data_IF_613703578935
#
_entry.id   IF_613703578935
#
_cell.length_a   1.000
_cell.length_b   1.000
_cell.length_c   1.000
_cell.angle_alpha   90.00
_cell.angle_beta   90.00
_cell.angle_gamma   90.00
#
_symmetry.space_group_name_H-M   'P 1'
#
loop_
_entity.id
_entity.type
_entity.pdbx_description
1 polymer ?
#
# COMPACT_ATOMS: atom_id res chain seq x y z
N UNK A 1 14.54 15.84 7.79
CA UNK A 1 14.01 16.99 7.55
C UNK A 1 14.69 17.56 6.17
N UNK A 2 15.57 17.44 6.15
CA UNK A 2 16.19 18.04 4.41
C UNK A 2 16.04 17.22 2.88
N UNK A 3 14.77 16.29 3.20
CA UNK A 3 14.40 16.06 1.99
C UNK A 3 13.07 16.19 1.69
N UNK A 4 12.82 16.59 2.60
CA UNK A 4 11.28 17.08 2.04
C UNK A 4 10.82 18.44 1.91
N UNK A 5 12.41 19.07 2.27
CA UNK A 5 12.40 20.87 2.13
C UNK A 5 12.57 20.91 0.27
N UNK A 6 13.32 19.96 -0.10
CA UNK A 6 13.38 19.59 -1.25
C UNK A 6 12.46 19.50 -2.31
N UNK A 7 11.30 18.54 -1.95
CA UNK A 7 10.38 18.22 -2.21
C UNK A 7 9.16 19.64 -2.49
N UNK A 8 9.27 20.25 -1.20
CA UNK A 8 8.38 21.21 -1.02
C UNK A 8 8.96 22.66 -1.74
N UNK A 9 9.87 22.30 -1.71
CA UNK A 9 10.78 23.89 -2.64
C UNK A 9 10.37 23.66 -4.13
N UNK A 10 10.62 22.35 -4.78
CA UNK A 10 10.37 22.16 -6.06
C UNK A 10 9.32 22.35 -6.45
N UNK A 11 8.26 21.84 -5.84
CA UNK A 11 6.64 22.49 -6.23
C UNK A 11 6.06 23.81 -5.74
N UNK A 12 6.60 24.48 -5.21
CA UNK A 12 6.27 26.12 -4.59
C UNK A 12 7.05 26.66 -5.62
N UNK A 13 7.97 26.47 -6.28
CA UNK A 13 8.92 27.10 -7.32
C UNK A 13 7.88 26.56 -8.59
N UNK A 14 7.41 25.58 -8.98
CA UNK A 14 6.76 24.86 -10.29
C UNK A 14 5.02 25.55 -10.01
N UNK A 15 4.83 25.94 -8.53
CA UNK A 15 3.74 26.45 -8.89
C UNK A 15 3.44 28.41 -9.02
N UNK A 16 4.80 29.26 -8.44
CA UNK A 16 5.32 30.31 -8.98
C UNK A 16 5.60 30.96 -10.27
N UNK A 17 6.23 29.40 -10.99
CA UNK A 17 6.36 29.97 -12.35
C UNK A 17 5.43 29.14 -13.15
N UNK A 18 3.95 29.09 -12.92
CA UNK A 18 3.04 29.25 -13.66
C UNK A 18 2.39 30.10 -13.39
N UNK A 19 2.59 30.97 -12.38
CA UNK A 19 1.36 32.06 -12.51
C UNK A 19 1.99 33.72 -13.16
N UNK A 20 3.15 33.60 -13.25
CA UNK A 20 3.66 34.10 -13.79
C UNK A 20 3.77 34.24 -15.70
N UNK A 21 3.10 35.14 -16.72
CA UNK A 21 3.68 35.10 -18.35
C UNK A 21 5.20 35.55 -17.96
N UNK A 22 5.94 34.34 -18.87
CA UNK A 22 7.42 35.32 -18.94
C UNK A 22 7.53 35.90 -19.83
N UNK A 23 7.98 37.67 -19.72
CA UNK A 23 8.87 37.93 -20.82
C UNK A 23 9.98 37.36 -21.31
N UNK A 24 10.61 37.21 -23.15
CA UNK A 24 11.42 36.35 -23.51
C UNK A 24 13.00 36.99 -23.36
N UNK A 25 13.47 37.00 -21.65
CA UNK A 25 14.46 37.07 -21.22
C UNK A 25 15.34 35.46 -21.17
N UNK A 26 16.68 35.62 -21.43
CA UNK A 26 17.20 33.82 -21.49
C UNK A 26 16.60 33.17 -20.09
N UNK A 27 16.17 32.30 -20.84
CA UNK A 27 15.36 31.28 -19.67
C UNK A 27 16.47 30.51 -19.10
N UNK A 28 16.65 29.86 -18.04
CA UNK A 28 17.71 29.12 -17.28
C UNK A 28 16.91 27.70 -18.06
N UNK A 29 18.31 26.74 -17.97
CA UNK A 29 18.05 25.67 -18.62
C UNK A 29 16.69 24.81 -17.28
N UNK A 30 17.20 25.17 -16.59
CA UNK A 30 16.16 24.85 -15.15
C UNK A 30 14.70 24.96 -15.63
N UNK A 31 14.49 26.08 -15.93
CA UNK A 31 13.07 26.75 -16.06
C UNK A 31 13.00 26.23 -17.54
N UNK A 32 13.40 25.82 -18.52
CA UNK A 32 13.50 25.10 -20.00
C UNK A 32 12.68 23.48 -19.78
N UNK A 33 12.71 23.24 -18.89
CA UNK A 33 12.83 21.59 -18.29
C UNK A 33 11.46 21.79 -17.62
N UNK A 34 11.21 22.75 -16.33
CA UNK A 34 9.95 23.11 -16.20
C UNK A 34 8.57 23.09 -17.00
N UNK A 35 8.56 24.14 -18.21
CA UNK A 35 7.88 24.10 -18.86
C UNK A 35 7.98 22.92 -19.53
N UNK A 36 8.74 22.29 -20.27
CA UNK A 36 8.62 20.99 -20.61
C UNK A 36 7.61 19.97 -20.20
N UNK A 37 8.07 19.60 -18.47
CA UNK A 37 7.44 18.93 -18.23
C UNK A 37 5.92 19.54 -17.77
N UNK A 38 5.51 20.74 -17.44
CA UNK A 38 4.40 21.26 -17.50
C UNK A 38 3.44 20.89 -18.86
N UNK A 39 4.28 20.93 -20.28
CA UNK A 39 2.85 21.16 -21.49
C UNK A 39 3.51 19.33 -21.47
N UNK A 40 3.98 19.06 -21.36
CA UNK A 40 3.54 16.72 -21.22
C UNK A 40 2.83 16.45 -20.75
N UNK A 41 2.37 17.24 -19.26
CA UNK A 41 1.56 17.25 -17.76
C UNK A 41 -0.05 18.04 -18.89
N UNK A 42 -0.04 18.64 -19.09
CA UNK A 42 -1.20 19.74 -19.73
C UNK A 42 -1.54 18.60 -20.85
N UNK A 43 -0.92 18.40 -21.79
CA UNK A 43 -1.11 17.52 -22.76
C UNK A 43 -1.51 15.86 -22.67
N UNK A 44 -0.71 15.51 -21.72
CA UNK A 44 -1.31 14.32 -21.21
C UNK A 44 -2.88 14.14 -20.67
N UNK A 45 -3.18 14.87 -19.85
CA UNK A 45 -4.14 14.78 -18.93
C UNK A 45 -5.58 14.94 -19.99
N UNK A 46 -5.42 14.92 -20.84
CA UNK A 46 -6.74 15.33 -22.06
C UNK A 46 -6.55 14.72 -23.09
N UNK A 47 -5.33 14.18 -23.21
CA UNK A 47 -5.07 13.63 -24.82
C UNK A 47 -6.27 12.69 -25.59
N UNK A 48 -6.53 12.92 -26.48
CA UNK A 48 -7.96 12.05 -27.37
C UNK A 48 -8.97 11.39 -26.10
N UNK A 49 -9.27 12.38 -25.67
CA UNK A 49 -10.41 12.66 -24.59
C UNK A 49 -11.56 12.94 -25.43
N UNK A 50 -13.11 12.15 -25.36
CA UNK A 50 -14.01 12.78 -25.90
C UNK A 50 -14.90 13.75 -24.97
N UNK A 51 -14.74 15.22 -25.22
CA UNK A 51 -15.22 16.26 -24.42
C UNK A 51 -16.76 16.19 -23.82
N UNK A 52 -17.22 15.11 -24.58
CA UNK A 52 -19.28 14.98 -24.89
C UNK A 52 -19.05 13.96 -23.72
N UNK A 53 -18.33 13.01 -23.32
CA UNK A 53 -18.20 12.02 -22.05
C UNK A 53 -17.38 12.60 -20.86
N UNK A 54 -15.93 13.55 -21.62
CA UNK A 54 -15.20 13.93 -19.89
C UNK A 54 -15.05 15.36 -19.93
N UNK A 55 -15.25 15.94 -18.83
CA UNK A 55 -14.84 17.44 -18.71
C UNK A 55 -13.70 17.50 -18.11
N UNK A 56 -12.69 18.68 -18.83
CA UNK A 56 -11.48 18.91 -18.00
C UNK A 56 -11.87 20.56 -17.33
N UNK A 57 -11.67 20.71 -16.06
CA UNK A 57 -12.10 21.41 -14.98
C UNK A 57 -10.84 22.72 -15.41
N UNK A 58 -11.70 23.79 -15.30
CA UNK A 58 -10.95 25.18 -15.88
C UNK A 58 -10.04 25.40 -15.38
N UNK A 59 -9.72 25.17 -14.18
CA UNK A 59 -9.04 25.16 -12.52
C UNK A 59 -8.07 23.69 -12.76
N UNK A 60 -6.91 24.05 -12.79
CA UNK A 60 -6.02 22.80 -12.81
C UNK A 60 -5.54 22.35 -11.21
N UNK A 61 -5.55 23.39 -10.45
CA UNK A 61 -4.98 22.99 -9.30
C UNK A 61 -6.11 22.56 -8.30
N UNK A 62 -5.65 21.29 -7.35
CA UNK A 62 -7.09 21.38 -6.33
C UNK A 62 -5.83 20.76 -5.25
N UNK A 63 -7.00 21.02 -3.72
CA UNK A 63 -6.38 20.74 -2.72
C UNK A 63 -7.55 20.22 -2.50
N UNK A 64 -6.69 19.10 -1.14
CA UNK A 64 -8.04 18.03 -0.73
C UNK A 64 -7.14 17.86 1.07
N UNK A 65 -8.73 18.04 1.96
CA UNK A 65 -8.56 17.40 3.04
C UNK A 65 -8.96 16.20 3.19
N UNK A 66 -8.07 14.88 3.74
CA UNK A 66 -8.93 13.80 3.91
C UNK A 66 -8.48 12.69 4.74
N UNK A 67 -9.71 12.12 5.42
CA UNK A 67 -9.52 11.10 6.44
C UNK A 67 -9.59 9.85 5.99
N UNK A 68 -9.12 8.77 6.72
CA UNK A 68 -9.44 7.27 5.98
C UNK A 68 -9.47 6.76 7.21
N UNK A 69 -10.01 5.38 6.97
CA UNK A 69 -9.88 3.93 7.66
C UNK A 69 -9.42 3.01 7.03
N UNK A 70 -8.29 2.10 7.45
CA UNK A 70 -7.59 1.21 7.06
C UNK A 70 -7.77 0.24 8.09
N UNK A 71 -6.97 -1.02 7.32
CA UNK A 71 -6.81 -2.20 8.09
C UNK A 71 -6.12 -2.75 7.47
N UNK A 72 -4.82 -3.29 7.75
CA UNK A 72 -3.61 -4.39 6.66
C UNK A 72 -3.68 -5.57 8.28
N UNK A 73 -4.01 -6.82 7.25
CA UNK A 73 -4.20 -7.52 7.89
C UNK A 73 -3.00 -9.00 6.76
N UNK A 74 -1.88 -9.26 7.76
CA UNK A 74 -1.07 -10.53 6.94
C UNK A 74 -1.51 -12.03 7.73
N UNK A 75 -1.56 -12.83 7.34
CA UNK A 75 -1.76 -14.29 7.39
C UNK A 75 -0.86 -15.10 7.09
N UNK A 76 0.02 -15.94 7.72
CA UNK A 76 1.17 -16.64 7.84
C UNK A 76 0.62 -18.22 7.95
N UNK A 77 1.06 -19.18 7.25
CA UNK A 77 0.71 -20.38 7.45
C UNK A 77 1.93 -21.22 7.12
N UNK A 78 2.83 -22.06 7.90
CA UNK A 78 3.98 -22.84 7.73
C UNK A 78 3.82 -23.56 8.46
N UNK A 79 3.99 -25.04 7.85
CA UNK A 79 3.97 -26.67 7.90
C UNK A 79 5.16 -26.89 8.80
N UNK A 80 5.26 -27.38 9.71
CA UNK A 80 6.39 -27.60 10.64
C UNK A 80 6.38 -29.52 10.79
N UNK A 81 7.54 -29.68 10.98
CA UNK A 81 7.75 -30.83 11.03
C UNK A 81 8.68 -30.96 12.21
N UNK A 82 7.73 -32.02 13.44
CA UNK A 82 8.46 -32.10 14.92
C UNK A 82 8.87 -33.27 14.59
N UNK A 83 9.13 -34.00 13.80
CA UNK A 83 9.74 -35.81 14.11
C UNK A 83 9.08 -36.73 14.66
N UNK A 84 9.29 -37.93 14.37
CA UNK A 84 8.35 -38.73 15.05
C UNK A 84 6.95 -38.90 14.53
N UNK A 85 6.95 -38.35 13.31
CA UNK A 85 5.32 -38.58 12.15
C UNK A 85 4.69 -36.98 13.05
N UNK A 86 5.06 -36.62 13.66
CA UNK A 86 4.32 -35.28 14.11
C UNK A 86 4.21 -34.33 13.21
N UNK A 87 3.30 -33.89 13.07
CA UNK A 87 3.47 -32.64 11.70
C UNK A 87 2.74 -31.84 12.42
N UNK A 88 2.78 -30.81 12.12
CA UNK A 88 2.03 -29.22 12.76
C UNK A 88 2.05 -28.21 11.68
N UNK A 89 0.60 -27.53 12.36
CA UNK A 89 0.38 -26.18 11.69
C UNK A 89 0.74 -24.59 12.06
N UNK A 90 1.64 -24.25 11.99
CA UNK A 90 1.14 -22.77 12.44
C UNK A 90 0.62 -21.84 12.10
N UNK A 91 -0.32 -21.31 12.59
CA UNK A 91 -1.15 -19.96 11.67
C UNK A 91 -0.68 -18.72 12.16
N UNK A 92 0.19 -18.04 11.40
CA UNK A 92 0.36 -16.51 13.02
C UNK A 92 -0.59 -15.03 11.69
N UNK A 93 -1.12 -14.43 12.52
CA UNK A 93 -1.79 -13.16 11.83
C UNK A 93 -1.61 -11.88 12.38
N UNK A 94 -1.11 -11.27 11.49
CA UNK A 94 -0.77 -10.13 12.19
C UNK A 94 -1.48 -8.53 11.81
N UNK A 95 -2.05 -8.16 12.76
CA UNK A 95 -3.12 -7.04 11.98
C UNK A 95 -2.76 -5.99 12.65
N UNK A 96 -2.42 -5.16 11.20
CA UNK A 96 -3.07 -3.07 11.99
C UNK A 96 -4.12 -3.10 12.57
N UNK A 97 -4.38 -2.97 13.44
CA UNK A 97 -5.53 -2.73 14.10
C UNK A 97 -6.50 -1.60 13.19
N UNK A 98 -8.00 -1.30 12.89
CA UNK A 98 -8.60 -0.25 12.76
C UNK A 98 -7.67 0.71 12.91
N UNK A 99 -7.50 1.66 11.87
CA UNK A 99 -6.60 3.11 12.14
C UNK A 99 -7.39 3.82 11.27
N UNK A 100 -7.68 5.15 11.80
CA UNK A 100 -8.07 6.48 11.61
C UNK A 100 -6.85 7.40 11.21
N UNK A 101 -6.76 7.77 9.70
CA UNK A 101 -5.94 9.46 9.70
C UNK A 101 -6.15 10.21 8.97
N UNK A 102 -5.80 11.46 9.51
CA UNK A 102 -6.31 12.33 9.03
C UNK A 102 -4.94 12.74 8.00
N UNK A 103 -5.01 13.75 6.33
CA UNK A 103 -4.19 13.87 5.20
C UNK A 103 -4.35 15.09 4.97
N UNK A 104 -3.54 15.32 3.84
CA UNK A 104 -3.84 16.25 2.71
C UNK A 104 -3.10 15.95 1.21
N UNK A 105 -3.61 16.46 0.33
CA UNK A 105 -3.55 15.84 -0.91
C UNK A 105 -3.54 17.41 -1.64
N UNK A 106 -2.55 17.78 -2.34
CA UNK A 106 -2.31 18.57 -3.46
C UNK A 106 -2.16 17.90 -4.42
N UNK A 107 -2.94 18.41 -5.67
CA UNK A 107 -2.38 18.07 -7.61
C UNK A 107 -2.74 19.22 -8.19
N UNK A 108 -1.84 18.92 -9.58
CA UNK A 108 -2.05 19.80 -11.10
C UNK A 108 -2.58 18.39 -11.51
N UNK A 109 -3.41 18.73 -12.84
CA UNK A 109 -3.97 18.31 -13.64
C UNK A 109 -3.55 16.74 -13.74
N UNK A 110 -3.95 16.07 -12.68
CA UNK A 110 -3.70 14.29 -12.66
C UNK A 110 -2.52 13.98 -11.71
N UNK A 111 -1.95 14.77 -11.77
CA UNK A 111 -0.52 14.89 -10.69
C UNK A 111 -0.44 15.64 -9.48
N UNK A 112 0.21 14.80 -8.69
CA UNK A 112 -0.12 15.12 -7.09
C UNK A 112 0.47 14.17 -5.98
N UNK A 113 0.90 14.81 -5.06
CA UNK A 113 1.33 14.40 -3.68
C UNK A 113 0.42 14.19 -2.32
N UNK A 114 0.37 13.67 -1.48
CA UNK A 114 -0.35 13.29 -0.38
C UNK A 114 0.62 12.82 0.66
N UNK A 115 0.09 13.51 1.80
CA UNK A 115 0.31 12.79 3.09
C UNK A 115 -0.74 12.42 4.06
N UNK A 116 -0.43 11.45 4.92
CA UNK A 116 -1.34 11.42 6.34
C UNK A 116 -0.66 10.25 7.42
N UNK A 117 -1.25 11.35 8.30
CA UNK A 117 -0.83 10.49 9.85
C UNK A 117 -2.18 9.71 10.73
N UNK A 118 -1.80 8.02 10.82
CA UNK A 118 -2.63 8.06 11.85
C UNK A 118 -3.17 8.92 13.27
N UNK A 119 -4.17 8.66 13.45
CA UNK A 119 -5.17 9.56 14.66
C UNK A 119 -5.47 8.34 15.53
N UNK A 120 -5.41 7.41 15.61
CA UNK A 120 -6.02 5.62 15.80
C UNK A 120 -5.78 4.81 15.75
N UNK A 121 -4.93 3.70 16.00
CA UNK A 121 -4.68 2.39 15.94
C UNK A 121 -3.43 2.40 15.75
N UNK A 122 -2.76 3.15 16.15
CA UNK A 122 -1.01 3.51 15.91
C UNK A 122 -0.32 5.28 15.37
N UNK A 123 1.39 4.95 15.34
CA UNK A 123 1.93 6.09 14.61
C UNK A 123 1.81 6.02 13.17
N UNK A 124 1.49 5.14 12.60
CA UNK A 124 1.34 5.03 10.90
C UNK A 124 1.81 6.46 10.35
N UNK A 125 1.95 6.37 9.04
CA UNK A 125 2.48 7.53 8.16
C UNK A 125 1.92 7.24 6.88
N UNK A 126 1.62 7.43 5.97
CA UNK A 126 1.22 7.23 4.50
C UNK A 126 1.87 8.17 3.66
N UNK A 127 2.81 8.31 2.79
CA UNK A 127 2.73 9.17 1.62
C UNK A 127 2.12 8.44 0.42
N UNK A 128 1.53 9.46 -0.49
CA UNK A 128 1.45 9.01 -1.80
C UNK A 128 1.65 9.83 -2.87
N UNK A 129 1.78 9.22 -4.25
CA UNK A 129 1.96 9.98 -5.16
C UNK A 129 1.41 9.46 -6.27
N UNK A 130 0.77 10.28 -7.59
CA UNK A 130 -0.68 10.12 -8.01
C UNK A 130 0.11 10.92 -9.27
N UNK A 131 0.20 9.73 -10.43
CA UNK A 131 -0.09 10.74 -11.88
C UNK A 131 -1.10 9.92 -12.88
N UNK A 132 -1.63 10.95 -13.25
CA UNK A 132 -2.81 10.25 -14.15
C UNK A 132 -2.78 11.00 -15.31
N UNK A 133 -2.64 10.45 -16.37
CA UNK A 133 -3.11 10.89 -18.36
C UNK A 133 -4.78 10.63 -18.79
N UNK A 134 -4.68 10.73 -19.67
CA UNK A 134 -6.15 10.56 -20.14
C UNK A 134 -6.51 8.68 -20.61
N UNK A 135 -5.29 8.12 -20.85
CA UNK A 135 -5.33 6.68 -20.64
C UNK A 135 -4.32 5.74 -20.05
N UNK A 136 -3.72 6.48 -18.68
CA UNK A 136 -2.90 5.76 -18.20
C UNK A 136 -2.45 6.34 -16.79
N UNK A 137 -2.79 5.58 -15.82
CA UNK A 137 -1.97 6.06 -14.55
C UNK A 137 -0.69 5.33 -13.82
N UNK A 138 -0.13 6.44 -12.91
CA UNK A 138 0.75 5.54 -12.22
C UNK A 138 0.31 6.16 -10.65
N UNK A 139 0.68 5.26 -9.30
CA UNK A 139 0.43 5.59 -8.22
C UNK A 139 1.04 4.98 -7.16
N UNK A 140 2.25 5.72 -6.48
CA UNK A 140 2.86 5.24 -5.37
C UNK A 140 2.26 5.68 -3.87
N UNK A 141 2.61 4.43 -3.48
CA UNK A 141 1.97 4.56 -1.39
C UNK A 141 3.13 3.90 -0.75
N UNK A 142 3.25 4.79 0.11
CA UNK A 142 4.99 4.19 0.99
C UNK A 142 3.97 4.43 2.60
N UNK A 143 3.82 3.14 2.70
CA UNK A 143 3.42 2.84 4.58
C UNK A 143 4.53 2.69 5.27
N UNK A 144 4.08 3.29 6.71
CA UNK A 144 5.10 3.19 7.83
C UNK A 144 4.21 2.86 9.23
N UNK A 145 3.66 1.37 9.48
CA UNK A 145 3.14 1.54 10.70
C UNK A 145 3.55 0.61 11.93
N UNK A 146 3.41 0.43 12.95
CA UNK A 146 3.90 -0.41 14.34
C UNK A 146 2.67 -1.45 14.45
N UNK A 147 2.77 -2.85 14.93
CA UNK A 147 1.18 -3.54 15.09
C UNK A 147 2.59 -4.00 16.49
N UNK A 148 1.19 -4.16 17.74
CA UNK A 148 1.50 -4.60 19.23
C UNK A 148 0.62 -6.24 19.23
N UNK A 149 -0.54 -6.08 18.66
CA UNK A 149 -1.33 -7.35 18.90
C UNK A 149 -1.16 -8.51 17.68
N UNK A 150 0.02 -9.66 17.32
CA UNK A 150 0.05 -10.50 16.67
C UNK A 150 -0.69 -11.44 17.73
N UNK A 151 -1.43 -12.28 16.87
CA UNK A 151 -2.64 -13.45 16.73
C UNK A 151 -1.88 -14.87 16.49
N UNK A 152 -1.31 -15.74 17.22
CA UNK A 152 -1.06 -16.92 17.08
C UNK A 152 -1.88 -18.09 17.00
N UNK A 153 -2.00 -19.17 15.96
CA UNK A 153 -2.75 -20.20 16.33
C UNK A 153 -1.93 -21.48 16.05
N UNK A 154 -1.59 -22.50 16.69
CA UNK A 154 -0.77 -23.54 16.62
C UNK A 154 -2.01 -24.70 16.95
N UNK A 155 -1.83 -25.46 15.13
CA UNK A 155 -2.44 -27.15 15.34
C UNK A 155 -1.26 -27.64 15.01
N UNK A 156 -1.43 -29.03 15.83
CA UNK A 156 -0.93 -29.86 15.60
C UNK A 156 -1.35 -31.68 15.46
N UNK A 157 -1.24 -32.37 14.48
CA UNK A 157 -2.16 -33.76 14.68
C UNK A 157 -0.93 -34.72 15.37
N UNK A 158 -1.46 -35.17 16.47
CA UNK A 158 -0.09 -36.08 16.91
C UNK A 158 -1.77 -37.61 17.42
N UNK A 159 -0.65 -38.29 15.66
CA UNK A 159 -1.68 -39.35 15.93
C UNK A 159 -2.84 -39.72 15.57
N UNK A 160 -3.29 -38.51 14.77
CA UNK A 160 -5.08 -38.48 14.79
C UNK A 160 -5.72 -37.87 16.01
N UNK A 161 -4.75 -37.35 16.74
CA UNK A 161 -5.44 -36.42 17.76
C UNK A 161 -5.43 -34.92 17.88
N UNK A 162 -5.89 -33.86 17.32
CA UNK A 162 -5.66 -32.80 16.69
C UNK A 162 -5.44 -32.01 18.10
N UNK A 163 -4.67 -31.28 18.20
CA UNK A 163 -3.94 -30.08 19.37
C UNK A 163 -4.44 -28.88 18.47
N UNK A 164 -5.09 -28.47 19.35
CA UNK A 164 -5.20 -26.58 19.03
C UNK A 164 -5.37 -25.78 19.76
N UNK A 165 -4.31 -24.98 19.69
CA UNK A 165 -4.11 -23.56 20.81
C UNK A 165 -3.71 -21.95 20.40
N UNK A 166 -4.91 -21.40 20.85
CA UNK A 166 -4.48 -19.75 20.20
C UNK A 166 -3.97 -19.08 21.33
N UNK A 167 -3.07 -18.29 21.13
CA UNK A 167 -2.11 -17.08 21.70
C UNK A 167 -2.45 -15.60 21.26
N UNK A 168 -2.94 -14.99 21.68
CA UNK A 168 -2.96 -13.55 21.97
C UNK A 168 -2.55 -12.78 23.38
N UNK A 169 -0.78 -12.01 22.84
CA UNK A 169 0.01 -11.71 23.74
C UNK A 169 0.20 -10.41 22.58
N UNK A 170 0.51 -9.50 23.90
CA UNK A 170 0.93 -8.07 23.40
C UNK A 170 2.54 -7.98 23.04
N UNK A 171 3.26 -7.89 22.19
CA UNK A 171 4.37 -8.32 22.23
C UNK A 171 5.25 -6.83 22.70
N UNK A 172 6.13 -6.76 23.68
CA UNK A 172 7.29 -5.13 24.28
C UNK A 172 7.36 -4.52 23.15
N UNK A 173 8.09 -5.18 22.19
CA UNK A 173 8.66 -3.87 20.96
C UNK A 173 7.47 -4.39 19.95
N UNK A 174 6.77 -3.28 19.34
CA UNK A 174 5.95 -3.40 18.11
C UNK A 174 6.53 -3.90 17.02
N UNK A 175 5.82 -4.65 16.36
CA UNK A 175 6.20 -4.87 15.10
C UNK A 175 6.69 -3.88 13.88
N UNK A 176 7.84 -3.56 13.33
CA UNK A 176 7.48 -2.33 12.09
C UNK A 176 7.63 -3.01 10.84
N UNK A 177 6.66 -2.65 10.45
CA UNK A 177 5.58 -3.01 8.88
C UNK A 177 5.85 -1.76 8.19
N UNK A 178 6.66 -2.02 7.13
CA UNK A 178 7.02 -0.92 5.98
C UNK A 178 6.11 -1.56 4.91
N UNK A 179 5.57 -0.52 3.58
CA UNK A 179 5.15 -1.20 2.50
C UNK A 179 5.43 -0.54 1.58
N UNK A 180 5.97 -0.48 0.30
CA UNK A 180 5.91 0.17 -0.54
C UNK A 180 4.99 -0.76 -1.87
N UNK A 181 3.81 0.66 -2.08
CA UNK A 181 3.09 0.15 -3.31
C UNK A 181 3.46 0.91 -4.59
N UNK A 182 3.74 -0.09 -5.65
CA UNK A 182 3.56 0.86 -6.94
C UNK A 182 2.77 0.17 -7.88
N UNK A 183 1.36 1.12 -8.65
CA UNK A 183 0.66 0.53 -9.37
C UNK A 183 0.60 1.44 -11.03
N UNK A 184 0.61 0.80 -11.18
CA UNK A 184 1.08 1.17 -12.98
C UNK A 184 -0.54 0.67 -14.12
N UNK A 185 -0.95 1.44 -14.56
CA UNK A 185 -2.51 0.89 -15.35
C UNK A 185 -2.80 1.81 -16.82
N UNK A 186 -3.12 0.66 -17.65
CA UNK A 186 -3.91 1.58 -19.07
C UNK A 186 -4.99 1.56 -20.03
N UNK A 187 -5.76 2.39 -19.99
CA UNK A 187 -7.09 2.27 -20.28
C UNK A 187 -7.66 2.15 -22.18
N UNK A 188 -8.38 1.02 -22.25
CA UNK A 188 -8.58 0.63 -23.54
C UNK A 188 -9.11 1.74 -24.07
N UNK A 189 -10.02 2.27 -23.47
CA UNK A 189 -11.35 3.28 -23.77
C UNK A 189 -11.26 4.96 -23.36
N UNK A 190 -10.17 5.14 -23.68
CA UNK A 190 -9.74 7.00 -22.59
C UNK A 190 -10.46 7.53 -23.27
N UNK A 191 -11.02 7.66 -24.41
CA UNK A 191 -12.03 8.53 -24.98
C UNK A 191 -13.34 8.65 -24.57
N UNK A 192 -13.77 7.81 -24.16
CA UNK A 192 -15.22 8.28 -22.74
C UNK A 192 -14.87 7.64 -21.24
N UNK A 193 -14.26 6.86 -20.78
CA UNK A 193 -13.99 6.45 -19.86
C UNK A 193 -12.98 7.33 -19.31
N UNK A 194 -13.05 7.70 -18.09
CA UNK A 194 -11.81 8.72 -17.04
C UNK A 194 -11.69 7.89 -15.85
N UNK A 195 -10.29 7.24 -15.63
CA UNK A 195 -9.81 7.00 -13.98
C UNK A 195 -9.49 7.87 -13.03
N UNK A 196 -9.22 9.19 -13.94
CA UNK A 196 -8.84 10.44 -12.89
C UNK A 196 -10.29 11.29 -12.07
N UNK A 197 -11.32 11.04 -13.34
CA UNK A 197 -12.53 11.43 -12.93
C UNK A 197 -13.18 10.49 -11.20
N UNK A 198 -13.05 9.15 -10.67
CA UNK A 198 -12.93 8.84 -9.78
C UNK A 198 -12.08 9.46 -8.91
N UNK A 199 -10.64 9.22 -8.63
CA UNK A 199 -9.81 9.08 -8.15
C UNK A 199 -8.75 10.20 -7.90
N UNK A 200 -8.53 11.15 -8.86
CA UNK A 200 -7.67 12.52 -8.96
C UNK A 200 -8.56 13.44 -8.91
N UNK A 201 -9.64 13.43 -9.30
CA UNK A 201 -10.17 14.70 -9.71
C UNK A 201 -9.94 15.84 -10.29
N UNK A 202 -8.77 15.34 -10.89
CA UNK A 202 -8.81 16.65 -12.18
C UNK A 202 -9.46 16.20 -13.43
N UNK A 203 -10.42 15.26 -13.87
CA UNK A 203 -10.70 15.52 -15.08
C UNK A 203 -12.42 15.21 -14.38
N UNK A 204 -13.17 15.38 -15.15
CA UNK A 204 -15.21 15.32 -14.76
C UNK A 204 -15.84 14.51 -15.71
N UNK A 205 -16.12 12.93 -15.18
CA UNK A 205 -17.15 12.17 -15.91
C UNK A 205 -18.98 12.86 -16.34
N UNK A 206 -19.14 13.06 -17.18
CA UNK A 206 -20.12 13.80 -17.80
C UNK A 206 -21.06 12.50 -18.34
N UNK A 207 -21.14 11.41 -18.86
CA UNK A 207 -21.47 10.14 -19.14
C UNK A 207 -21.04 9.13 -18.82
N UNK A 208 -22.20 7.89 -18.41
CA UNK A 208 -21.26 6.41 -17.89
C UNK A 208 -20.83 6.26 -18.78
N UNK A 209 -19.32 5.30 -18.62
CA UNK A 209 -18.80 5.00 -19.56
C UNK A 209 -17.87 3.47 -19.03
N UNK A 210 -17.51 2.67 -19.47
CA UNK A 210 -16.18 1.65 -18.72
C UNK A 210 -15.49 1.70 -20.16
N UNK A 211 -14.62 0.61 -19.39
CA UNK A 211 -13.12 0.61 -20.10
C UNK A 211 -12.44 -1.05 -19.88
N UNK A 212 -12.31 -1.46 -20.38
CA UNK A 212 -10.91 -2.39 -20.14
C UNK A 212 -9.91 -1.66 -19.79
N UNK A 213 -8.70 -2.49 -18.95
CA UNK A 213 -7.71 -1.89 -18.39
C UNK A 213 -6.52 -3.11 -18.10
N UNK A 214 -5.62 -2.75 -18.44
CA UNK A 214 -4.17 -3.42 -18.36
C UNK A 214 -3.75 -2.97 -16.89
N UNK A 215 -2.74 -3.47 -16.15
CA UNK A 215 -2.44 -3.06 -14.91
C UNK A 215 -0.62 -4.27 -14.81
N UNK A 216 -0.21 -3.18 -14.21
CA UNK A 216 0.89 -3.62 -13.31
C UNK A 216 1.00 -3.32 -12.40
N UNK A 217 1.26 -3.81 -11.15
CA UNK A 217 1.87 -3.86 -9.81
C UNK A 217 3.12 -4.40 -8.93
N UNK A 218 3.87 -3.25 -8.80
CA UNK A 218 5.01 -3.54 -7.79
C UNK A 218 5.12 -3.45 -5.98
N UNK A 219 4.84 -4.37 -5.44
CA UNK A 219 4.68 -4.90 -3.99
C UNK A 219 6.07 -5.11 -3.00
N UNK A 220 6.15 -4.17 -2.42
CA UNK A 220 7.40 -4.89 -1.32
C UNK A 220 6.53 -4.21 0.31
N UNK A 221 7.12 -5.40 0.79
CA UNK A 221 6.52 -5.14 2.28
C UNK A 221 7.73 -5.84 3.87
N UNK A 222 7.79 -4.96 4.22
CA UNK A 222 8.57 -5.69 5.55
C UNK A 222 7.96 -5.68 6.78
N UNK A 223 8.20 -7.08 7.12
CA UNK A 223 7.72 -7.00 8.86
C UNK A 223 8.91 -7.42 9.28
N UNK A 224 8.97 -6.44 10.69
CA UNK A 224 10.67 -6.96 11.51
C UNK A 224 10.26 -6.65 13.01
N UNK A 225 10.52 -7.83 13.70
CA UNK A 225 10.32 -7.99 14.86
C UNK A 225 11.09 -8.32 15.80
N UNK A 226 12.57 -8.42 15.38
CA UNK A 226 13.98 -8.62 15.63
C UNK A 226 14.83 -7.63 16.82
N UNK A 227 13.65 -7.23 17.53
CA UNK A 227 14.10 -6.48 18.63
C UNK A 227 14.05 -7.43 19.78
N UNK A 228 15.58 -7.65 20.72
CA UNK A 228 15.81 -8.42 22.04
C UNK A 228 14.75 -8.89 22.89
N UNK A 229 13.91 -7.94 23.40
CA UNK A 229 12.43 -8.15 23.96
C UNK A 229 11.54 -8.98 23.15
N UNK A 230 11.68 -8.92 21.75
CA UNK A 230 10.54 -9.99 21.23
C UNK A 230 11.17 -11.44 20.58
N UNK A 231 12.11 -11.87 21.49
CA UNK A 231 12.73 -12.68 21.25
C UNK A 231 11.56 -14.10 21.53
N UNK A 232 11.28 -14.35 22.46
CA UNK A 232 10.10 -15.43 22.36
C UNK A 232 9.08 -15.70 21.43
N UNK A 233 8.58 -14.10 20.59
CA UNK A 233 8.24 -14.28 19.27
C UNK A 233 9.25 -15.12 18.26
N UNK A 234 10.20 -14.93 18.51
CA UNK A 234 11.54 -14.97 17.57
C UNK A 234 11.64 -16.79 17.44
N UNK A 235 11.81 -17.32 19.05
CA UNK A 235 11.56 -18.21 19.22
C UNK A 235 10.85 -19.23 18.57
N UNK A 236 9.49 -18.83 19.02
CA UNK A 236 8.19 -19.88 18.47
C UNK A 236 8.13 -19.73 16.41
N UNK A 237 8.73 -18.44 15.98
CA UNK A 237 9.07 -18.54 14.48
C UNK A 237 9.92 -19.10 13.64
N UNK A 238 10.48 -19.84 14.96
CA UNK A 238 12.28 -20.81 14.59
C UNK A 238 13.15 -19.89 14.14
N UNK A 239 13.21 -19.47 14.76
CA UNK A 239 14.44 -18.24 14.77
C UNK A 239 14.22 -17.23 13.41
N UNK A 240 12.63 -16.71 12.90
CA UNK A 240 12.81 -15.65 12.08
C UNK A 240 12.18 -14.88 13.01
N UNK A 241 13.22 -13.52 12.71
CA UNK A 241 12.61 -12.47 13.03
C UNK A 241 12.11 -11.13 12.36
N UNK A 242 12.10 -11.14 11.42
CA UNK A 242 12.14 -10.25 10.02
C UNK A 242 12.15 -11.01 8.71
N UNK A 243 10.58 -10.67 8.20
CA UNK A 243 10.32 -11.09 7.12
C UNK A 243 10.48 -9.65 5.54
N UNK A 244 10.53 -10.17 4.30
CA UNK A 244 10.82 -8.83 3.67
C UNK A 244 10.00 -9.92 2.48
N UNK A 245 8.48 -9.38 1.99
CA UNK A 245 7.50 -10.21 0.58
C UNK A 245 8.16 -8.96 -0.42
N UNK A 246 8.17 -9.71 -1.69
CA UNK A 246 8.15 -8.86 -2.80
C UNK A 246 7.77 -9.50 -3.81
N UNK A 247 6.41 -8.45 -4.79
CA UNK A 247 6.29 -9.40 -5.71
C UNK A 247 5.52 -7.96 -6.84
N UNK A 248 6.24 -8.65 -7.92
CA UNK A 248 6.01 -7.74 -9.12
C UNK A 248 4.53 -8.93 -10.19
N UNK A 249 3.09 -8.06 -10.24
CA UNK A 249 2.36 -8.21 -11.05
C UNK A 249 1.73 -8.06 -12.27
N UNK A 250 0.91 -9.13 -12.47
CA UNK A 250 0.40 -7.94 -14.28
C UNK A 250 -0.96 -8.08 -14.08
N UNK A 251 -1.99 -7.73 -14.81
CA UNK A 251 -3.48 -7.82 -14.43
C UNK A 251 -4.57 -7.39 -15.86
N UNK A 252 -5.40 -8.34 -16.06
CA UNK A 252 -6.39 -7.37 -17.11
C UNK A 252 -7.40 -7.41 -15.83
N UNK A 253 -8.43 -6.13 -16.14
CA UNK A 253 -9.35 -6.12 -15.36
C UNK A 253 -10.69 -4.68 -16.24
N UNK A 254 -11.99 -4.61 -15.34
CA UNK A 254 -12.93 -3.64 -15.99
C UNK A 254 -13.74 -2.61 -15.35
N UNK A 255 -12.96 -1.37 -15.41
CA UNK A 255 -13.59 -0.22 -14.50
C UNK A 255 -15.18 0.37 -15.64
N UNK A 256 -15.70 1.00 -14.84
CA UNK A 256 -17.23 1.51 -15.18
C UNK A 256 -17.52 2.70 -14.26
N UNK A 257 -17.86 3.67 -14.74
CA UNK A 257 -18.14 4.83 -14.10
C UNK A 257 -19.78 4.57 -14.67
N UNK A 258 -20.21 5.36 -13.28
CA UNK A 258 -21.71 5.35 -13.82
C UNK A 258 -22.32 6.96 -13.07
N UNK A 259 -22.64 7.59 -14.14
CA UNK A 259 -23.21 8.54 -13.89
C UNK A 259 -24.79 8.89 -13.65
N UNK A 260 -24.95 8.54 -12.25
CA UNK A 260 -27.01 9.11 -12.45
C UNK A 260 -27.76 10.13 -12.29
N UNK A 261 -26.43 11.09 -12.51
CA UNK A 261 -27.17 12.55 -12.12
C UNK A 261 -26.15 13.30 -12.24
N UNK A 262 -26.43 14.89 -12.76
CA UNK A 262 -25.34 15.68 -13.10
C UNK A 262 -24.49 16.32 -11.60
N UNK A 263 -23.05 15.84 -11.77
CA UNK A 263 -22.33 16.14 -10.69
C UNK A 263 -21.99 14.86 -9.46
N UNK A 264 -22.75 13.66 -10.14
CA UNK A 264 -22.71 12.39 -9.46
C UNK A 264 -21.87 11.25 -10.03
N UNK A 265 -20.74 10.93 -9.16
CA UNK A 265 -20.01 9.84 -10.57
C UNK A 265 -20.24 8.48 -9.43
N UNK A 266 -20.39 7.24 -9.83
CA UNK A 266 -19.90 6.11 -9.24
C UNK A 266 -19.16 5.01 -10.26
N UNK A 267 -17.54 4.78 -9.12
CA UNK A 267 -16.87 4.06 -10.12
C UNK A 267 -16.50 2.94 -9.39
N UNK A 268 -16.62 1.11 -10.27
CA UNK A 268 -16.40 0.27 -10.25
C UNK A 268 -15.15 -0.24 -10.57
N UNK A 269 -14.21 -1.01 -9.87
CA UNK A 269 -12.66 -1.57 -10.96
C UNK A 269 -13.07 -2.68 -10.22
N UNK A 270 -12.34 -4.08 -10.70
CA UNK A 270 -12.07 -5.11 -10.75
C UNK A 270 -10.55 -5.21 -11.90
N UNK A 271 -9.57 -6.18 -11.03
CA UNK A 271 -8.44 -6.62 -11.62
C UNK A 271 -8.30 -7.84 -10.99
N UNK A 272 -8.39 -9.11 -11.41
CA UNK A 272 -7.38 -10.18 -11.40
C UNK A 272 -5.88 -9.94 -12.26
N UNK A 273 -5.01 -10.33 -10.69
CA UNK A 273 -3.70 -10.19 -11.24
C UNK A 273 -2.90 -11.14 -11.19
N UNK A 274 -1.98 -11.45 -11.90
CA UNK A 274 -1.12 -12.95 -11.51
C UNK A 274 0.65 -12.27 -11.41
N UNK A 275 0.78 -11.95 -10.28
CA UNK A 275 2.23 -12.63 -9.76
C UNK A 275 2.89 -13.61 -10.37
N UNK A 276 4.12 -12.62 -11.18
CA UNK A 276 5.01 -13.37 -11.95
C UNK A 276 6.58 -13.16 -11.14
N UNK A 277 6.52 -12.65 -10.19
CA UNK A 277 7.78 -12.72 -9.35
C UNK A 277 6.71 -12.49 -8.08
N UNK A 278 7.58 -13.57 -7.07
CA UNK A 278 6.77 -13.67 -5.66
C UNK A 278 7.88 -14.10 -5.33
N UNK A 279 8.40 -13.82 -4.41
CA UNK A 279 9.50 -13.78 -3.28
C UNK A 279 9.39 -13.54 -1.75
N UNK A 280 9.77 -14.48 -1.28
CA UNK A 280 9.87 -13.94 0.38
C UNK A 280 11.32 -13.98 0.61
N UNK A 281 11.36 -13.50 1.43
CA UNK A 281 12.87 -13.63 1.97
C UNK A 281 12.82 -13.18 3.71
N UNK A 282 13.16 -14.30 4.25
CA UNK A 282 13.35 -14.71 5.54
C UNK A 282 14.77 -14.48 6.27
N UNK A 283 14.81 -14.21 7.11
CA UNK A 283 16.45 -13.64 8.01
C UNK A 283 15.90 -14.12 9.48
N UNK A 284 16.68 -14.94 9.63
CA UNK A 284 16.92 -15.94 10.64
C UNK A 284 17.90 -15.63 11.25
N UNK A 285 17.44 -15.25 13.17
CA UNK A 285 18.25 -14.55 13.93
C UNK A 285 18.71 -16.03 15.14
N UNK A 286 19.82 -15.73 15.36
CA UNK A 286 20.39 -16.53 16.90
C UNK A 286 20.00 -15.94 17.89
N UNK A 287 19.23 -17.24 19.38
CA UNK A 287 18.96 -16.55 20.13
C UNK A 287 19.82 -16.46 21.15
N UNK A 288 20.73 -15.64 21.70
CA UNK A 288 22.17 -15.97 22.64
C UNK A 288 21.03 -15.46 24.70
N UNK A 289 21.36 -16.01 25.14
CA UNK A 289 20.72 -15.97 26.42
C UNK A 289 22.20 -16.13 27.79
N UNK A 290 22.15 -14.62 28.46
CA UNK A 290 22.95 -14.93 29.13
C UNK A 290 21.93 -15.05 30.83
N UNK A 291 21.82 -16.45 31.37
CA UNK A 291 21.65 -16.99 32.40
C UNK A 291 22.54 -18.17 33.06
N UNK A 292 22.41 -18.00 34.35
CA UNK A 292 23.15 -19.29 35.24
C UNK A 292 22.55 -20.86 34.65
N UNK A 293 21.66 -20.55 34.33
CA UNK A 293 20.72 -22.08 34.06
C UNK A 293 21.36 -22.77 33.02
N UNK A 294 21.41 -24.47 33.62
CA UNK A 294 21.68 -24.67 32.34
C UNK A 294 20.71 -25.71 30.85
N UNK A 295 19.74 -25.24 31.08
CA UNK A 295 18.41 -25.92 29.95
C UNK A 295 17.65 -24.36 29.58
N UNK A 296 17.54 -24.14 28.54
CA UNK A 296 16.95 -22.95 27.59
C UNK A 296 15.52 -23.16 28.21
N UNK A 297 14.86 -24.31 28.75
CA UNK A 297 13.53 -24.05 29.11
C UNK A 297 13.71 -23.23 30.70
N UNK A 298 14.48 -23.74 31.70
CA UNK A 298 14.41 -23.55 32.27
C UNK A 298 14.94 -21.64 32.74
N UNK A 299 15.59 -21.53 30.88
CA UNK A 299 16.39 -19.48 31.02
C UNK A 299 14.70 -18.76 30.30
N UNK A 300 13.79 -19.60 29.90
CA UNK A 300 12.65 -19.02 29.49
C UNK A 300 11.75 -18.64 30.28
N UNK A 301 12.05 -19.12 31.40
CA UNK A 301 10.85 -19.20 32.59
C UNK A 301 11.96 -17.96 33.64
N UNK A 302 12.78 -17.61 33.66
CA UNK A 302 13.20 -16.98 34.20
C UNK A 302 13.70 -15.59 34.11
N UNK A 303 12.64 -14.19 34.55
CA UNK A 303 12.61 -13.11 34.13
C UNK A 303 13.65 -12.33 34.54
N UNK A 304 14.46 -12.52 34.86
CA UNK A 304 16.19 -12.10 35.37
C UNK A 304 16.84 -12.34 33.83
N UNK A 305 16.74 -13.34 32.86
CA UNK A 305 17.56 -14.01 31.82
C UNK A 305 17.31 -12.75 30.94
N UNK A 306 18.45 -12.52 30.49
CA UNK A 306 18.88 -11.40 28.79
C UNK A 306 19.39 -12.28 27.77
N UNK A 307 18.25 -11.92 26.61
CA UNK A 307 18.73 -12.44 25.67
C UNK A 307 19.04 -11.18 24.53
N UNK A 308 19.64 -11.93 23.93
CA UNK A 308 20.01 -10.91 22.62
C UNK A 308 20.01 -11.46 21.17
N UNK A 309 19.46 -11.20 20.42
CA UNK A 309 19.03 -11.48 18.83
C UNK A 309 19.80 -11.34 17.94
N UNK A 310 20.95 -11.94 17.57
CA UNK A 310 22.07 -11.76 16.37
C UNK A 310 21.50 -12.60 14.88
N UNK A 311 21.33 -11.60 13.86
CA UNK A 311 21.22 -12.20 12.69
C UNK A 311 22.18 -12.76 12.36
N UNK A 312 21.87 -14.41 11.93
CA UNK A 312 22.88 -15.10 11.47
C UNK A 312 22.84 -15.78 10.26
N UNK A 313 21.50 -15.94 9.42
CA UNK A 313 21.27 -16.07 7.51
C UNK A 313 20.22 -15.80 6.88
N UNK A 314 20.14 -15.64 6.02
CA UNK A 314 18.85 -15.14 4.83
C UNK A 314 18.49 -15.89 3.87
N UNK A 315 17.35 -16.67 4.19
CA UNK A 315 16.76 -17.16 3.33
C UNK A 315 15.61 -16.89 2.12
N UNK A 316 16.00 -17.01 0.81
CA UNK A 316 14.85 -16.98 -0.15
C UNK A 316 13.89 -18.06 -0.69
N UNK A 317 12.92 -17.71 -0.65
CA UNK A 317 12.06 -18.82 -0.99
C UNK A 317 11.93 -18.83 -2.55
N UNK A 318 11.78 -19.75 -3.22
CA UNK A 318 11.65 -19.72 -5.06
C UNK A 318 10.72 -19.32 -5.42
N UNK A 319 10.83 -18.82 -6.55
CA UNK A 319 9.67 -18.02 -7.58
C UNK A 319 8.12 -18.44 -7.17
N UNK A 320 7.23 -18.33 -6.97
CA UNK A 320 5.98 -18.98 -7.27
C UNK A 320 4.88 -17.94 -7.97
N UNK A 321 4.08 -18.38 -9.15
CA UNK A 321 3.20 -17.37 -9.39
C UNK A 321 1.90 -18.14 -8.41
N UNK A 322 1.46 -16.53 -8.26
CA UNK A 322 0.06 -16.83 -7.48
C UNK A 322 -0.61 -15.47 -8.30
N UNK A 323 -2.09 -16.25 -7.77
CA UNK A 323 -3.16 -15.08 -8.42
C UNK A 323 -3.51 -14.31 -7.04
N UNK A 324 -3.90 -12.82 -7.29
CA UNK A 324 -3.78 -12.22 -6.55
C UNK A 324 -4.99 -10.93 -7.16
N UNK A 325 -5.60 -10.10 -6.27
CA UNK A 325 -6.82 -9.12 -6.75
C UNK A 325 -6.86 -7.93 -5.92
N UNK A 326 -7.07 -7.02 -6.88
CA UNK A 326 -7.47 -5.45 -6.93
C UNK A 326 -8.68 -5.09 -6.71
N UNK A 327 -9.36 -4.56 -6.20
CA UNK A 327 -10.83 -4.02 -6.46
C UNK A 327 -10.71 -2.35 -6.04
N UNK A 328 -11.39 -1.47 -6.52
CA UNK A 328 -11.47 -0.21 -6.03
C UNK A 328 -13.41 0.15 -6.56
N UNK A 329 -13.42 1.34 -5.21
CA UNK A 329 -14.73 1.80 -5.19
C UNK A 329 -15.20 3.35 -5.01
N UNK A 330 -15.29 3.73 -6.14
CA UNK A 330 -15.00 5.43 -5.85
C UNK A 330 -16.80 5.69 -5.81
N UNK A 331 -17.43 6.71 -4.88
CA UNK A 331 -18.39 7.85 -4.89
C UNK A 331 -17.93 8.90 -5.37
N UNK A 332 -18.53 10.22 -5.97
CA UNK A 332 -17.76 11.21 -6.30
C UNK A 332 -19.13 12.52 -6.59
N UNK A 333 -19.24 13.37 -5.52
CA UNK A 333 -20.17 14.60 -5.89
C UNK A 333 -19.38 15.54 -6.35
N UNK A 334 -19.39 15.88 -7.21
CA UNK A 334 -18.94 17.80 -7.99
C UNK A 334 -19.95 18.78 -7.67
N UNK A 335 -19.35 20.01 -7.30
CA UNK A 335 -20.50 21.17 -7.10
C UNK A 335 -19.59 22.49 -7.44
N UNK A 336 -19.96 23.33 -8.49
CA UNK A 336 -18.94 24.43 -8.66
C UNK A 336 -17.32 24.01 -8.67
N UNK A 337 -16.63 24.13 -7.59
CA UNK A 337 -15.23 24.10 -7.46
C UNK A 337 -14.96 23.68 -7.13
N UNK A 338 -15.45 22.90 -5.47
CA UNK A 338 -15.60 22.29 -4.32
C UNK A 338 -16.14 20.04 -5.01
N UNK A 339 -15.85 19.49 -4.52
CA UNK A 339 -16.29 18.11 -4.72
C UNK A 339 -16.25 17.46 -2.93
N UNK A 340 -16.91 16.22 -3.29
CA UNK A 340 -16.65 15.64 -2.12
C UNK A 340 -16.25 13.88 -2.54
N UNK A 341 -15.46 13.11 -2.16
CA UNK A 341 -14.94 11.95 -2.50
C UNK A 341 -15.45 11.38 -1.39
N UNK A 342 -15.98 9.67 -1.85
CA UNK A 342 -15.55 8.59 -0.99
C UNK A 342 -15.25 7.72 -1.52
N UNK A 343 -13.76 6.97 -1.51
CA UNK A 343 -13.29 5.87 -2.56
C UNK A 343 -12.80 4.95 -1.62
N UNK A 344 -12.11 3.68 -1.89
CA UNK A 344 -12.03 2.53 -1.36
C UNK A 344 -11.36 1.71 -1.85
N UNK A 345 -10.04 0.96 -1.63
CA UNK A 345 -9.51 -0.17 -2.56
C UNK A 345 -9.25 -1.38 -1.21
N UNK A 346 -9.43 -2.18 -2.03
CA UNK A 346 -8.90 -3.51 -0.96
C UNK A 346 -8.28 -4.24 -2.10
N UNK A 347 -6.96 -5.03 -1.49
CA UNK A 347 -5.38 -5.72 -2.59
C UNK A 347 -5.48 -7.17 -1.72
N UNK A 348 -5.85 -7.91 -2.37
CA UNK A 348 -5.27 -9.51 -1.96
C UNK A 348 -3.75 -9.78 -2.01
N UNK A 349 -2.86 -9.98 -1.34
CA UNK A 349 -1.75 -10.69 -2.12
C UNK A 349 -1.86 -11.94 -1.50
N UNK A 350 -1.09 -12.91 -2.25
CA UNK A 350 -0.57 -14.10 -1.81
C UNK A 350 1.00 -14.60 -2.50
N UNK A 351 1.43 -14.77 -0.91
CA UNK A 351 2.90 -15.18 -0.73
C UNK A 351 3.39 -16.38 -0.85
N UNK A 352 4.85 -16.83 -0.77
CA UNK A 352 4.93 -17.93 -0.28
C UNK A 352 5.16 -18.86 -0.91
N UNK A 353 6.08 -19.82 -0.41
CA UNK A 353 6.38 -21.23 -1.25
C UNK A 353 5.17 -22.32 -0.90
N UNK A 354 5.78 -23.76 -0.78
CA UNK A 354 4.55 -25.04 -0.70
C UNK A 354 4.72 -25.55 0.93
N UNK A 355 5.75 -24.86 1.63
CA UNK A 355 6.08 -24.98 3.31
C UNK A 355 5.58 -24.02 3.66
N UNK A 356 5.96 -22.72 3.20
CA UNK A 356 5.34 -21.33 3.93
C UNK A 356 4.42 -20.76 3.12
N UNK A 357 3.16 -20.61 3.12
CA UNK A 357 2.83 -19.21 3.02
C UNK A 357 2.25 -18.68 3.06
N UNK A 358 1.89 -16.93 2.57
CA UNK A 358 1.06 -16.06 3.58
C UNK A 358 -0.09 -15.25 2.38
N UNK A 359 -0.82 -14.10 3.23
CA UNK A 359 -1.73 -13.58 2.40
C UNK A 359 -2.11 -12.35 3.02
N UNK A 360 -1.88 -11.41 2.66
CA UNK A 360 -1.52 -9.99 2.93
C UNK A 360 -3.21 -9.41 2.14
N UNK A 361 -3.87 -8.67 3.31
CA UNK A 361 -5.55 -8.15 2.89
C UNK A 361 -5.02 -7.06 3.34
N UNK A 362 -5.69 -5.65 2.17
CA UNK A 362 -5.47 -4.52 2.31
C UNK A 362 -6.15 -4.01 2.08
N UNK A 363 -7.18 -3.30 3.00
CA UNK A 363 -8.02 -2.02 2.33
C UNK A 363 -8.00 -1.18 3.10
N UNK A 364 -8.86 0.60 2.56
CA UNK A 364 -8.51 1.28 2.93
C UNK A 364 -9.56 2.25 2.24
N UNK A 365 -10.32 2.72 3.11
CA UNK A 365 -11.80 3.86 2.93
C UNK A 365 -11.24 5.46 2.74
N UNK A 366 -11.03 5.97 2.26
CA UNK A 366 -10.74 7.05 2.35
C UNK A 366 -11.83 8.23 1.91
N UNK A 367 -12.44 9.38 2.99
CA UNK A 367 -13.48 10.32 2.53
C UNK A 367 -12.42 11.48 2.61
N UNK A 368 -12.57 12.53 1.43
CA UNK A 368 -11.88 13.66 1.03
C UNK A 368 -12.85 14.81 0.71
N UNK A 369 -12.77 16.17 0.94
CA UNK A 369 -13.02 17.34 0.67
C UNK A 369 -12.36 18.14 0.03
N UNK A 370 -12.49 18.24 -1.81
CA UNK A 370 -11.68 18.72 -2.25
C UNK A 370 -12.38 20.51 -2.89
N UNK A 371 -11.13 21.18 -3.33
CA UNK A 371 -11.31 22.19 -3.65
C UNK A 371 -10.42 22.71 -4.78
N UNK A 372 -11.11 23.09 -6.37
CA UNK A 372 -9.97 23.91 -7.43
C UNK A 372 -9.71 24.83 -7.70
N UNK A 373 -8.28 25.46 -7.96
CA UNK A 373 -8.66 26.69 -8.31
C UNK A 373 -7.52 27.39 -9.42
#
# INVERSE_FOLDING_TARGET
MKKYTILITFLLTVANATAQEPEPKKQSFLLKGLYWVKTLIDSSAVSGVDRSYIEQPKRPWAVEVRTDASETTLKMHTDVDFGNDVMGNMRAVTRNGFSTSLGAWIGYRGYGLGWSKELTGGDGTTFSLGATGGSFGINLRINSFRSRMPEFTFTADNHGQPYKERFHDEIDDPIKIRSFFLDGYYLFNRKHFSYAAAYDQSLIQRRSAGSLMAGAMYHHCSADYSADSNWGWVYYMKGVGKLKFTQANIGVGYAYNWVPARGWLVNILAMPTLALYNRTTLYEYTIYYDSDKETVEEALNDPDTIYELEEETTIKTPNKVTWNFDARLAVVYNWQRSYLRVYGHFNRFTYGSDVTWGRLYDWKVYAALGIRF
#
